data_IF_031389128716
#
_entry.id   IF_031389128716
#
_cell.length_a   1.000
_cell.length_b   1.000
_cell.length_c   1.000
_cell.angle_alpha   90.00
_cell.angle_beta   90.00
_cell.angle_gamma   90.00
#
_symmetry.space_group_name_H-M   'P 1'
#
loop_
_entity.id
_entity.type
_entity.pdbx_description
1 polymer ?
#
# COMPACT_ATOMS: atom_id res chain seq x y z
N UNK A 1 22.48 1.58 12.07
CA UNK A 1 20.63 1.69 12.39
C UNK A 1 20.29 2.56 13.11
N UNK A 2 21.22 3.66 12.41
CA UNK A 2 20.42 5.38 13.25
C UNK A 2 19.41 5.34 12.15
N UNK A 3 18.34 5.83 13.22
CA UNK A 3 17.14 6.10 12.92
C UNK A 3 15.77 5.32 13.41
N UNK A 4 15.85 4.26 14.07
CA UNK A 4 14.37 3.38 14.30
C UNK A 4 14.10 3.49 15.20
N UNK A 5 13.95 4.44 15.96
CA UNK A 5 12.69 5.07 16.60
C UNK A 5 12.03 5.51 16.12
N UNK A 6 12.44 6.87 15.11
CA UNK A 6 11.63 7.39 14.57
C UNK A 6 11.21 6.76 13.30
N UNK A 7 11.29 5.97 12.92
CA UNK A 7 11.10 5.01 11.84
C UNK A 7 9.82 3.77 11.94
N UNK A 8 10.06 3.33 13.47
CA UNK A 8 9.49 2.75 13.80
C UNK A 8 7.51 2.83 13.78
N UNK A 9 7.46 4.00 13.57
CA UNK A 9 6.10 4.28 13.35
C UNK A 9 5.63 3.89 11.72
N UNK A 10 6.58 3.72 11.31
CA UNK A 10 5.95 3.91 9.65
C UNK A 10 6.33 2.86 8.64
N UNK A 11 6.84 1.43 9.78
CA UNK A 11 7.07 0.36 9.10
C UNK A 11 6.42 -0.89 10.45
N UNK A 12 5.82 -1.56 9.22
CA UNK A 12 5.23 -3.17 10.01
C UNK A 12 6.35 -3.81 10.19
N UNK A 13 6.32 -4.64 11.75
CA UNK A 13 7.62 -5.78 11.55
C UNK A 13 7.60 -6.55 10.49
N UNK A 14 6.88 -7.14 9.90
CA UNK A 14 7.04 -8.17 8.75
C UNK A 14 7.70 -7.40 7.61
N UNK A 15 6.89 -6.15 7.42
CA UNK A 15 7.83 -5.56 5.76
C UNK A 15 9.08 -5.07 6.07
N UNK A 16 9.52 -4.48 7.46
CA UNK A 16 10.69 -4.07 7.89
C UNK A 16 11.94 -5.31 7.69
N UNK A 17 11.03 -6.44 8.40
CA UNK A 17 12.09 -7.81 8.29
C UNK A 17 12.55 -7.98 6.98
N UNK A 18 11.69 -7.84 5.91
CA UNK A 18 11.78 -8.63 4.72
C UNK A 18 12.95 -7.67 4.08
N UNK A 19 13.03 -5.95 4.40
CA UNK A 19 13.71 -5.38 3.85
C UNK A 19 15.07 -4.71 4.82
N UNK A 20 15.25 -5.78 6.09
CA UNK A 20 16.33 -5.67 6.94
C UNK A 20 17.82 -5.76 6.10
N UNK A 21 18.73 -5.32 6.85
CA UNK A 21 20.10 -5.47 5.85
C UNK A 21 20.66 -7.07 5.71
N UNK A 22 20.12 -8.03 6.47
CA UNK A 22 20.06 -9.73 6.56
C UNK A 22 19.33 -10.14 5.47
N UNK A 23 17.98 -9.60 5.14
CA UNK A 23 17.48 -10.14 3.80
C UNK A 23 18.07 -9.57 3.09
N UNK A 24 18.74 -8.47 2.71
CA UNK A 24 19.17 -7.76 1.43
C UNK A 24 20.28 -8.70 1.44
N UNK A 25 20.91 -8.82 2.27
CA UNK A 25 22.13 -9.80 1.96
C UNK A 25 21.97 -11.03 1.83
N UNK A 26 20.93 -11.66 2.12
CA UNK A 26 20.13 -12.99 2.03
C UNK A 26 19.64 -13.23 0.54
N UNK A 27 18.71 -12.49 0.17
CA UNK A 27 18.89 -12.52 -1.27
C UNK A 27 20.12 -11.92 -2.53
N UNK A 28 20.68 -11.28 -1.94
CA UNK A 28 22.05 -11.21 -2.85
C UNK A 28 22.39 -12.37 -2.75
N UNK A 29 22.95 -13.37 -1.45
CA UNK A 29 23.68 -14.34 -1.89
C UNK A 29 22.91 -15.38 -2.30
N UNK A 30 21.76 -15.36 -2.15
CA UNK A 30 20.43 -16.54 -3.11
C UNK A 30 21.02 -16.05 -4.50
N UNK A 31 21.23 -14.81 -4.61
CA UNK A 31 21.19 -15.28 -6.67
C UNK A 31 22.67 -15.60 -6.52
N UNK A 32 23.55 -15.19 -5.93
CA UNK A 32 25.19 -15.77 -6.43
C UNK A 32 25.36 -17.14 -6.25
N UNK A 33 24.04 -18.52 -5.42
CA UNK A 33 24.35 -19.48 -5.05
C UNK A 33 23.36 -20.33 -6.42
N UNK A 34 22.51 -19.55 -6.69
CA UNK A 34 21.65 -20.14 -8.08
C UNK A 34 22.53 -19.73 -9.36
N UNK A 35 23.48 -18.48 -9.40
CA UNK A 35 24.21 -18.13 -10.49
C UNK A 35 24.92 -19.40 -10.85
N UNK A 36 26.01 -19.61 -9.35
CA UNK A 36 27.07 -20.80 -9.42
C UNK A 36 25.75 -21.95 -9.83
N UNK A 37 25.28 -22.71 -9.27
CA UNK A 37 24.33 -23.81 -9.95
C UNK A 37 24.60 -23.54 -11.64
N UNK A 38 23.61 -22.80 -12.17
CA UNK A 38 22.97 -22.24 -13.40
C UNK A 38 24.20 -22.33 -14.38
N UNK A 39 25.50 -21.39 -14.65
CA UNK A 39 26.81 -21.69 -14.96
C UNK A 39 27.39 -23.54 -14.93
N UNK A 40 27.52 -23.85 -13.97
CA UNK A 40 28.09 -25.00 -13.81
C UNK A 40 27.16 -25.93 -14.58
N UNK A 41 25.67 -26.09 -14.16
CA UNK A 41 24.77 -26.84 -15.16
C UNK A 41 24.89 -26.62 -16.66
N UNK A 42 24.73 -25.25 -17.27
CA UNK A 42 25.44 -25.19 -18.17
C UNK A 42 26.96 -25.74 -18.94
N UNK A 43 27.79 -25.81 -18.30
CA UNK A 43 29.27 -25.98 -18.70
C UNK A 43 30.03 -24.96 -18.62
N UNK A 44 29.82 -24.64 -18.38
CA UNK A 44 31.07 -22.88 -18.25
C UNK A 44 31.87 -22.90 -17.04
N UNK A 45 31.61 -23.59 -16.12
CA UNK A 45 32.51 -23.95 -15.09
C UNK A 45 32.03 -25.04 -14.24
N UNK A 46 33.56 -25.75 -13.76
CA UNK A 46 33.55 -27.38 -13.40
C UNK A 46 32.14 -27.32 -11.97
N UNK A 47 31.32 -28.43 -12.99
CA UNK A 47 30.28 -28.88 -11.52
C UNK A 47 30.77 -29.16 -10.31
N UNK A 48 32.17 -29.42 -9.72
CA UNK A 48 32.45 -29.19 -8.76
C UNK A 48 32.58 -28.02 -8.02
N UNK A 49 32.50 -26.96 -8.54
CA UNK A 49 32.69 -26.15 -7.53
C UNK A 49 31.32 -24.96 -7.06
N UNK A 50 30.13 -25.18 -7.65
CA UNK A 50 28.84 -24.69 -7.82
C UNK A 50 28.65 -25.23 -6.14
N UNK A 51 28.75 -26.50 -5.87
CA UNK A 51 28.21 -26.55 -4.02
C UNK A 51 28.86 -25.80 -3.33
N UNK A 52 30.15 -25.96 -3.58
CA UNK A 52 31.68 -24.88 -2.33
C UNK A 52 31.13 -23.58 -2.62
N UNK A 53 30.42 -22.56 -3.91
CA UNK A 53 30.11 -21.60 -3.77
C UNK A 53 29.06 -21.36 -3.10
N UNK A 54 27.75 -22.34 -3.51
CA UNK A 54 26.45 -22.01 -3.22
C UNK A 54 26.48 -22.32 -1.15
N UNK A 55 27.51 -23.26 -0.73
CA UNK A 55 27.61 -23.38 0.72
C UNK A 55 28.43 -22.33 1.65
N UNK A 56 29.14 -21.41 0.62
CA UNK A 56 29.55 -20.03 1.24
C UNK A 56 28.66 -18.57 0.95
N UNK A 57 27.49 -19.10 0.48
CA UNK A 57 26.44 -17.88 0.05
C UNK A 57 25.44 -18.11 1.16
N UNK A 58 25.56 -18.91 2.75
CA UNK A 58 25.49 -18.64 3.98
C UNK A 58 24.92 -17.16 4.51
N UNK A 59 24.06 -16.49 4.70
CA UNK A 59 23.99 -15.11 5.50
C UNK A 59 24.46 -14.58 6.49
N UNK A 60 24.70 -16.36 7.42
CA UNK A 60 25.16 -16.19 8.41
C UNK A 60 26.77 -16.00 8.52
N UNK A 61 27.71 -16.37 7.43
CA UNK A 61 29.10 -16.03 7.92
C UNK A 61 29.12 -14.65 7.22
N UNK A 62 28.37 -13.77 7.26
CA UNK A 62 28.29 -12.24 7.04
C UNK A 62 28.47 -11.48 7.90
N UNK A 63 28.61 -10.09 8.54
CA UNK A 63 28.60 -9.03 9.43
C UNK A 63 27.94 -7.82 7.98
N UNK A 64 26.71 -7.47 7.73
CA UNK A 64 26.52 -6.79 7.33
C UNK A 64 27.08 -5.27 7.21
N UNK A 65 27.21 -4.80 8.58
CA UNK A 65 27.68 -3.42 8.70
C UNK A 65 29.09 -3.10 8.14
N UNK A 66 30.09 -3.51 8.47
CA UNK A 66 31.39 -3.14 7.18
C UNK A 66 31.13 -3.22 6.06
N UNK A 67 29.85 -4.80 4.98
CA UNK A 67 29.74 -4.45 4.10
C UNK A 67 29.27 -2.99 3.89
N UNK A 68 27.96 -2.88 4.18
CA UNK A 68 27.35 -1.07 4.51
C UNK A 68 28.22 -0.07 4.30
N UNK A 69 29.64 -0.12 4.84
CA UNK A 69 30.56 0.83 4.74
C UNK A 69 31.19 0.90 3.95
N UNK A 70 31.87 0.01 3.46
CA UNK A 70 32.41 -0.50 2.08
C UNK A 70 31.59 -0.16 0.75
N UNK A 71 30.68 -0.85 0.58
CA UNK A 71 29.68 0.14 -0.39
C UNK A 71 29.75 1.71 -0.83
N UNK A 72 29.73 2.67 0.46
CA UNK A 72 30.01 3.70 0.08
C UNK A 72 31.19 4.57 -0.67
N UNK A 73 31.94 3.33 -0.97
CA UNK A 73 33.18 3.90 -1.59
C UNK A 73 32.64 3.37 -3.10
N UNK A 74 32.04 2.15 -3.29
CA UNK A 74 32.17 1.50 -4.63
C UNK A 74 30.87 2.07 -5.40
N UNK A 75 29.77 2.84 -4.65
CA UNK A 75 28.51 3.48 -4.80
C UNK A 75 27.74 1.98 -5.26
N UNK A 76 27.70 0.94 -4.52
CA UNK A 76 27.06 -0.36 -4.86
C UNK A 76 27.49 -1.08 -3.97
N UNK A 77 26.19 -2.30 -3.43
CA UNK A 77 26.07 -3.39 -1.94
C UNK A 77 27.25 -4.44 -2.84
N UNK A 78 27.10 -4.56 -3.98
CA UNK A 78 27.42 -5.83 -4.66
C UNK A 78 29.14 -6.22 -4.54
N UNK A 79 29.56 -4.92 -5.09
CA UNK A 79 31.19 -5.09 -4.73
C UNK A 79 31.44 -5.73 -3.50
N UNK A 80 31.69 -5.14 -2.38
CA UNK A 80 31.91 -5.68 -1.25
C UNK A 80 31.21 -6.73 -0.89
N UNK A 81 30.11 -7.43 -1.43
CA UNK A 81 29.18 -8.71 -1.10
C UNK A 81 30.12 -9.50 -1.92
N UNK A 82 30.63 -9.48 -3.08
CA UNK A 82 30.80 -10.22 -3.57
C UNK A 82 32.50 -10.66 -3.42
N UNK A 83 33.03 -9.79 -3.00
CA UNK A 83 34.77 -9.50 -2.27
C UNK A 83 34.71 -10.80 -1.13
N UNK A 84 33.52 -10.48 -0.27
CA UNK A 84 33.66 -11.44 0.65
C UNK A 84 33.17 -12.50 0.45
N UNK A 85 32.66 -12.80 -0.30
CA UNK A 85 31.43 -13.94 -0.92
C UNK A 85 32.79 -14.91 -1.70
N UNK A 86 33.56 -14.26 -2.12
CA UNK A 86 35.25 -14.45 -2.99
C UNK A 86 36.12 -15.17 -1.66
N UNK A 87 36.20 -14.35 -0.85
CA UNK A 87 37.23 -14.55 0.18
C UNK A 87 36.77 -15.53 1.11
N UNK A 88 35.54 -15.83 1.32
CA UNK A 88 34.99 -17.17 1.99
C UNK A 88 35.07 -18.44 1.04
N UNK A 89 34.72 -18.56 -0.40
CA UNK A 89 35.47 -19.38 -1.02
C UNK A 89 36.06 -19.91 -1.32
N UNK A 90 37.30 -18.77 -0.99
CA UNK A 90 38.84 -19.17 -0.76
C UNK A 90 39.59 -20.10 0.12
N UNK A 91 38.62 -19.97 1.75
CA UNK A 91 39.03 -20.76 2.65
C UNK A 91 38.39 -21.96 2.39
N UNK A 92 37.59 -22.49 1.58
CA UNK A 92 37.50 -23.53 1.36
C UNK A 92 37.39 -24.40 0.21
N UNK A 93 37.61 -23.55 -1.11
CA UNK A 93 38.42 -23.92 -2.16
C UNK A 93 38.92 -22.88 -2.76
N UNK A 94 40.24 -22.17 -3.27
CA UNK A 94 41.01 -21.45 -3.78
C UNK A 94 40.71 -21.71 -5.48
N UNK A 95 40.74 -22.72 -6.06
CA UNK A 95 40.13 -22.99 -7.43
C UNK A 95 38.64 -22.63 -7.50
N UNK A 96 37.60 -22.72 -6.77
CA UNK A 96 36.50 -22.49 -7.07
C UNK A 96 35.92 -21.08 -6.80
N UNK A 97 37.08 -20.10 -6.56
CA UNK A 97 36.98 -18.73 -5.98
C UNK A 97 36.93 -17.79 -7.30
N UNK A 98 37.19 -18.30 -8.25
CA UNK A 98 37.77 -17.91 -9.38
C UNK A 98 36.28 -17.94 -10.69
N UNK A 99 35.56 -18.46 -9.95
CA UNK A 99 34.03 -18.93 -10.77
C UNK A 99 32.99 -18.14 -10.26
N UNK A 100 33.03 -17.65 -8.66
CA UNK A 100 32.30 -16.21 -8.22
C UNK A 100 31.76 -15.34 -8.98
N UNK A 101 30.84 -15.16 -9.20
CA UNK A 101 29.74 -14.40 -9.64
C UNK A 101 30.14 -14.30 -11.60
N UNK A 102 30.26 -15.46 -11.81
CA UNK A 102 30.66 -15.75 -13.23
C UNK A 102 29.42 -15.34 -14.10
N UNK A 103 30.11 -14.16 -15.04
CA UNK A 103 29.19 -13.20 -15.87
C UNK A 103 28.11 -12.68 -15.79
N UNK A 104 27.94 -12.33 -14.59
CA UNK A 104 26.87 -11.11 -13.41
C UNK A 104 27.72 -9.86 -13.61
N UNK A 105 26.93 -8.87 -13.34
CA UNK A 105 26.88 -7.88 -12.93
C UNK A 105 26.38 -7.00 -11.33
N UNK A 106 27.10 -5.77 -11.27
CA UNK A 106 25.94 -5.49 -9.32
C UNK A 106 24.28 -5.40 -9.64
N UNK A 107 23.84 -4.61 -10.89
CA UNK A 107 22.87 -4.44 -11.01
C UNK A 107 22.34 -5.55 -11.09
N UNK A 108 22.84 -6.77 -11.71
CA UNK A 108 21.29 -7.99 -11.73
C UNK A 108 21.65 -8.82 -10.53
N UNK A 109 22.75 -8.87 -9.62
CA UNK A 109 22.24 -8.98 -8.20
C UNK A 109 21.40 -8.10 -7.87
N UNK A 110 21.55 -7.01 -7.56
CA UNK A 110 20.44 -6.12 -6.76
C UNK A 110 18.97 -5.56 -6.88
N UNK A 111 19.16 -5.80 -8.05
CA UNK A 111 17.78 -5.82 -8.53
C UNK A 111 16.86 -6.91 -8.40
N UNK A 112 17.45 -8.15 -8.69
CA UNK A 112 16.81 -9.37 -8.59
C UNK A 112 16.81 -9.47 -6.91
N UNK A 113 17.63 -9.25 -6.17
CA UNK A 113 17.61 -9.35 -4.57
C UNK A 113 15.79 -8.38 -4.22
N UNK A 114 16.05 -7.50 -4.97
CA UNK A 114 15.22 -6.14 -4.34
C UNK A 114 13.91 -6.72 -5.24
N UNK A 115 13.54 -7.62 -6.31
CA UNK A 115 12.46 -8.29 -6.97
C UNK A 115 12.06 -9.71 -5.40
N UNK A 116 13.15 -10.28 -5.24
CA UNK A 116 12.50 -11.97 -4.57
C UNK A 116 11.93 -11.00 -2.76
N UNK A 117 12.98 -9.69 -2.31
CA UNK A 117 11.97 -8.73 -0.99
C UNK A 117 10.96 -8.66 -1.62
N UNK A 118 10.71 -8.35 -2.49
CA UNK A 118 9.27 -7.77 -3.06
C UNK A 118 8.48 -9.00 -2.86
N UNK A 119 8.86 -10.46 -3.53
CA UNK A 119 7.83 -11.45 -3.60
C UNK A 119 7.81 -12.08 -2.20
N UNK A 120 8.55 -11.76 -0.82
CA UNK A 120 8.40 -11.83 0.47
C UNK A 120 7.95 -11.28 1.24
N UNK A 121 7.59 -10.13 1.04
CA UNK A 121 7.00 -8.89 1.80
C UNK A 121 5.32 -8.62 1.20
N UNK A 122 5.56 -8.88 0.08
CA UNK A 122 3.87 -8.45 -0.84
C UNK A 122 2.36 -9.33 -0.32
N UNK A 123 2.92 -10.57 -0.75
CA UNK A 123 1.69 -11.42 -0.29
C UNK A 123 0.72 -11.43 1.02
N UNK A 124 1.95 -11.26 2.49
CA UNK A 124 0.85 -11.63 3.22
C UNK A 124 -0.03 -9.82 3.31
N UNK A 125 0.93 -8.35 2.43
CA UNK A 125 0.13 -7.19 2.64
C UNK A 125 -1.07 -7.52 1.44
N UNK A 126 -1.49 -8.14 0.81
CA UNK A 126 -2.31 -8.30 -0.50
C UNK A 126 -3.16 -9.04 0.31
N UNK A 127 -3.19 -10.06 1.45
CA UNK A 127 -4.09 -10.84 1.87
C UNK A 127 -4.57 -10.09 2.93
N UNK A 128 -3.75 -9.36 3.86
CA UNK A 128 -4.63 -8.18 4.46
C UNK A 128 -5.48 -7.48 4.36
N UNK A 129 -5.19 -6.82 3.12
CA UNK A 129 -6.42 -5.81 2.18
C UNK A 129 -7.28 -6.86 1.43
N UNK A 130 -7.53 -7.59 1.37
CA UNK A 130 -8.53 -8.93 1.38
C UNK A 130 -9.35 -8.86 2.44
N UNK A 131 -8.81 -8.96 3.91
CA UNK A 131 -9.41 -9.03 5.26
C UNK A 131 -10.04 -7.48 5.32
N UNK A 132 -9.72 -6.54 4.91
CA UNK A 132 -10.14 -4.94 4.89
C UNK A 132 -11.25 -4.94 4.73
N UNK A 133 -10.85 -5.39 3.23
CA UNK A 133 -12.29 -5.21 2.49
C UNK A 133 -13.52 -6.03 2.54
N UNK A 134 -13.40 -7.30 3.06
CA UNK A 134 -14.35 -8.30 3.59
C UNK A 134 -15.02 -7.51 5.39
N UNK A 135 -13.84 -7.07 5.93
CA UNK A 135 -14.58 -6.03 7.56
C UNK A 135 -15.32 -4.63 6.51
N UNK A 136 -15.14 -4.09 6.15
CA UNK A 136 -15.49 -2.74 5.03
C UNK A 136 -17.03 -3.15 4.53
N UNK A 137 -16.69 -5.04 3.91
CA UNK A 137 -18.28 -5.18 3.31
C UNK A 137 -19.40 -5.34 3.99
N UNK A 138 -18.67 -6.16 5.36
CA UNK A 138 -19.85 -6.52 5.99
C UNK A 138 -20.36 -5.35 7.10
N UNK A 139 -19.45 -4.25 7.24
CA UNK A 139 -19.97 -3.46 8.09
C UNK A 139 -21.25 -2.53 7.37
N UNK A 140 -20.32 -2.03 5.73
CA UNK A 140 -20.93 -1.97 5.07
C UNK A 140 -22.56 -2.33 4.64
N UNK A 141 -23.16 -3.81 4.53
CA UNK A 141 -24.03 -4.15 4.63
C UNK A 141 -25.01 -4.37 5.65
N UNK A 142 -24.22 -4.35 7.24
CA UNK A 142 -24.96 -3.60 8.43
C UNK A 142 -25.48 -2.93 8.47
N UNK A 143 -24.73 -1.87 7.94
CA UNK A 143 -25.67 -0.29 7.98
C UNK A 143 -26.14 0.28 6.66
N UNK A 144 -26.65 -0.81 5.71
CA UNK A 144 -27.27 -0.42 4.38
C UNK A 144 -28.39 0.67 4.65
N UNK A 145 -29.26 0.59 5.59
CA UNK A 145 -30.10 1.20 5.50
C UNK A 145 -29.86 2.56 6.94
N UNK A 146 -28.85 2.14 7.84
CA UNK A 146 -28.63 3.49 8.62
C UNK A 146 -28.59 5.04 8.19
N UNK A 147 -29.26 5.60 8.68
CA UNK A 147 -29.58 7.18 7.91
C UNK A 147 -27.93 7.81 8.57
N UNK A 148 -27.40 8.67 7.87
CA UNK A 148 -26.53 9.75 8.44
C UNK A 148 -26.49 10.77 7.98
N UNK A 149 -26.04 11.64 8.58
CA UNK A 149 -25.60 12.82 8.11
C UNK A 149 -24.40 13.47 6.95
N UNK A 150 -24.78 13.60 5.69
CA UNK A 150 -24.25 13.84 4.57
C UNK A 150 -23.11 15.55 4.65
N UNK A 151 -21.63 15.19 4.79
CA UNK A 151 -21.33 16.34 5.04
C UNK A 151 -20.67 16.34 3.60
N UNK A 152 -20.55 17.98 3.01
CA UNK A 152 -20.04 17.90 1.85
C UNK A 152 -19.16 19.63 2.36
N UNK A 153 -17.89 19.35 1.91
CA UNK A 153 -17.13 20.80 2.72
C UNK A 153 -17.15 20.88 3.80
N UNK A 154 -16.83 19.94 4.70
CA UNK A 154 -17.24 20.07 6.16
C UNK A 154 -18.60 20.77 6.48
N UNK A 155 -19.39 21.13 5.85
CA UNK A 155 -20.85 21.23 6.53
C UNK A 155 -22.03 20.42 6.16
N UNK A 156 -23.24 20.42 6.93
CA UNK A 156 -23.98 19.51 6.80
C UNK A 156 -24.76 19.89 5.16
N UNK A 157 -25.25 18.31 4.96
CA UNK A 157 -26.07 18.55 3.40
C UNK A 157 -27.24 17.28 3.53
N UNK A 158 -27.40 16.55 2.35
CA UNK A 158 -28.32 15.97 3.02
C UNK A 158 -27.82 14.54 2.88
N UNK A 159 -28.88 13.45 3.86
CA UNK A 159 -28.55 12.30 4.58
C UNK A 159 -28.81 11.46 3.42
N UNK A 160 -27.48 10.35 3.52
CA UNK A 160 -27.29 8.87 2.89
C UNK A 160 -27.36 7.64 4.19
N UNK A 161 -27.13 6.74 3.50
CA UNK A 161 -26.59 5.65 3.94
C UNK A 161 -25.11 5.37 4.51
N UNK A 162 -25.18 5.06 5.89
CA UNK A 162 -23.38 4.39 6.91
C UNK A 162 -23.22 3.85 5.07
N UNK A 163 -24.14 3.08 5.12
CA UNK A 163 -23.63 1.95 4.33
C UNK A 163 -22.79 2.16 3.09
N UNK A 164 -23.33 3.23 2.50
CA UNK A 164 -22.54 3.71 1.33
C UNK A 164 -21.53 4.28 1.71
N UNK A 165 -20.82 4.88 2.34
CA UNK A 165 -19.42 5.66 2.90
C UNK A 165 -18.84 4.41 2.94
N UNK A 166 -19.09 3.53 3.69
CA UNK A 166 -18.24 2.73 4.42
C UNK A 166 -17.99 1.48 2.84
N UNK A 167 -18.82 1.30 2.42
CA UNK A 167 -18.83 0.34 0.91
C UNK A 167 -17.76 1.02 0.04
N UNK A 168 -17.68 2.35 -0.33
CA UNK A 168 -16.80 3.39 -0.86
C UNK A 168 -15.52 3.23 -0.80
N UNK A 169 -15.06 3.02 0.41
CA UNK A 169 -14.18 2.65 1.20
C UNK A 169 -13.18 1.63 0.43
N UNK A 170 -14.14 0.26 0.76
CA UNK A 170 -14.13 -0.56 0.36
C UNK A 170 -13.69 -1.15 -0.91
N UNK A 171 -14.70 -0.98 -1.91
CA UNK A 171 -14.77 -0.52 -3.36
C UNK A 171 -13.39 0.22 -3.73
N UNK A 172 -12.60 1.51 -3.32
CA UNK A 172 -11.53 1.78 -4.27
C UNK A 172 -10.50 0.86 -3.57
N UNK A 173 -10.53 0.96 -2.30
CA UNK A 173 -9.27 -0.16 -1.28
C UNK A 173 -9.00 -1.07 -2.22
N UNK A 174 -10.21 -2.28 -2.85
CA UNK A 174 -10.28 -3.52 -3.80
C UNK A 174 -9.75 -2.61 -5.02
N UNK A 175 -10.12 -1.93 -5.65
CA UNK A 175 -9.60 -1.29 -6.98
C UNK A 175 -8.17 -1.11 -6.81
N UNK A 176 -7.89 -0.57 -5.85
CA UNK A 176 -6.16 0.07 -5.31
C UNK A 176 -6.09 -1.67 -5.53
N UNK A 177 -6.43 -2.49 -4.58
CA UNK A 177 -5.34 -3.74 -4.83
C UNK A 177 -5.36 -4.77 -5.94
N UNK A 178 -6.10 -4.24 -6.97
CA UNK A 178 -6.41 -4.85 -7.83
C UNK A 178 -5.13 -4.54 -8.51
N UNK A 179 -5.35 -3.48 -8.43
CA UNK A 179 -3.78 -2.63 -9.72
C UNK A 179 -2.40 -2.78 -8.41
N UNK A 180 -2.69 -2.44 -7.89
CA UNK A 180 -1.32 -3.37 -6.80
C UNK A 180 -0.61 -4.70 -7.30
N UNK A 181 -2.17 -5.47 -7.20
CA UNK A 181 -1.73 -7.26 -7.88
C UNK A 181 -0.67 -7.21 -8.88
N UNK A 182 -1.28 -6.43 -10.04
CA UNK A 182 -1.01 -6.79 -11.38
C UNK A 182 0.51 -6.15 -11.47
N UNK A 183 0.23 -5.25 -10.71
CA UNK A 183 2.04 -4.18 -11.39
C UNK A 183 3.17 -5.16 -10.13
N UNK A 184 2.48 -5.84 -9.33
CA UNK A 184 3.87 -6.52 -8.42
C UNK A 184 3.70 -8.25 -9.37
N UNK A 185 2.37 -8.53 -9.98
CA UNK A 185 2.89 -9.33 -10.59
C UNK A 185 3.90 -9.27 -11.69
N UNK A 186 3.83 -8.26 -12.83
CA UNK A 186 5.19 -7.44 -13.50
C UNK A 186 6.19 -7.63 -13.06
N UNK A 187 6.62 -7.24 -11.28
CA UNK A 187 7.60 -6.88 -11.03
C UNK A 187 8.55 -8.32 -10.55
N UNK A 188 7.99 -9.25 -10.59
CA UNK A 188 8.30 -10.63 -10.17
C UNK A 188 9.54 -11.50 -11.38
N UNK A 189 10.36 -10.73 -12.04
CA UNK A 189 10.86 -11.14 -13.00
C UNK A 189 12.60 -11.03 -12.67
N UNK A 190 13.10 -11.93 -13.16
CA UNK A 190 14.81 -12.10 -13.71
C UNK A 190 15.44 -10.59 -13.64
N UNK A 191 16.49 -10.41 -13.42
CA UNK A 191 17.22 -9.15 -13.95
C UNK A 191 18.83 -9.88 -14.33
N UNK A 192 19.00 -9.85 -15.15
CA UNK A 192 20.12 -10.48 -15.71
C UNK A 192 20.63 -10.11 -17.17
N UNK A 193 21.72 -9.34 -17.26
CA UNK A 193 22.14 -9.23 -18.39
C UNK A 193 23.95 -9.05 -18.59
N UNK A 194 24.31 -9.36 -17.38
CA UNK A 194 25.62 -8.98 -17.49
C UNK A 194 26.46 -7.53 -17.42
N UNK A 195 27.63 -7.57 -17.75
CA UNK A 195 28.13 -5.60 -17.91
C UNK A 195 27.31 -4.72 -18.57
N UNK A 196 26.46 -5.04 -19.42
CA UNK A 196 26.16 -3.99 -20.57
C UNK A 196 24.96 -4.76 -21.05
N UNK A 197 23.97 -5.88 -20.71
CA UNK A 197 22.81 -6.43 -21.03
C UNK A 197 23.00 -7.32 -22.27
N UNK A 198 24.41 -7.59 -22.90
CA UNK A 198 24.66 -8.37 -24.32
C UNK A 198 24.73 -9.93 -23.85
N UNK A 199 24.87 -10.80 -21.93
CA UNK A 199 25.53 -11.55 -21.66
C UNK A 199 26.55 -12.22 -22.61
N UNK A 200 27.32 -11.34 -23.03
CA UNK A 200 28.77 -11.86 -23.99
C UNK A 200 29.43 -12.62 -23.44
N UNK A 201 29.98 -12.77 -21.84
CA UNK A 201 30.59 -13.58 -21.41
C UNK A 201 30.33 -15.24 -21.33
N UNK A 202 28.77 -15.00 -21.19
CA UNK A 202 28.15 -16.73 -21.64
C UNK A 202 27.70 -17.32 -22.80
N UNK A 203 28.17 -16.03 -23.89
CA UNK A 203 28.43 -16.57 -25.04
C UNK A 203 27.03 -17.85 -26.02
N UNK A 204 26.95 -18.88 -26.52
CA UNK A 204 25.80 -19.53 -27.00
C UNK A 204 24.82 -20.28 -25.76
N UNK A 205 25.97 -20.08 -24.64
CA UNK A 205 24.86 -21.16 -23.18
C UNK A 205 23.82 -19.99 -22.06
N UNK A 206 24.00 -18.44 -23.20
CA UNK A 206 23.24 -16.91 -22.23
C UNK A 206 21.97 -17.94 -21.73
N UNK A 207 21.01 -18.41 -22.63
CA UNK A 207 19.73 -18.61 -22.59
C UNK A 207 19.84 -19.76 -21.48
N UNK A 208 20.27 -20.88 -21.77
CA UNK A 208 19.96 -21.98 -20.76
C UNK A 208 20.62 -21.16 -19.36
N UNK A 209 21.64 -21.03 -18.84
CA UNK A 209 21.61 -20.06 -17.63
C UNK A 209 20.78 -18.94 -17.04
N UNK A 210 20.04 -18.11 -18.34
CA UNK A 210 19.01 -17.39 -18.00
C UNK A 210 17.43 -18.42 -17.46
N UNK A 211 17.35 -19.26 -18.20
CA UNK A 211 16.24 -19.98 -17.91
C UNK A 211 16.32 -20.58 -16.72
N UNK A 212 17.77 -21.42 -16.47
CA UNK A 212 18.03 -22.42 -14.81
C UNK A 212 18.42 -21.02 -14.07
N UNK A 213 18.36 -20.12 -13.74
CA UNK A 213 18.72 -19.06 -12.91
C UNK A 213 17.36 -18.55 -12.64
N UNK A 214 16.82 -18.74 -13.24
CA UNK A 214 14.75 -18.08 -13.43
C UNK A 214 14.46 -18.65 -12.12
N UNK A 215 14.31 -20.17 -13.08
CA UNK A 215 14.05 -21.02 -12.30
C UNK A 215 13.81 -21.72 -10.92
N UNK A 216 15.61 -21.53 -10.55
CA UNK A 216 15.90 -21.81 -9.11
C UNK A 216 15.29 -20.55 -7.79
N UNK A 217 15.03 -19.45 -8.90
CA UNK A 217 14.73 -18.02 -8.43
C UNK A 217 13.18 -17.93 -8.25
N UNK A 218 12.59 -18.87 -8.73
CA UNK A 218 10.69 -18.88 -9.45
C UNK A 218 10.64 -17.20 -9.42
N UNK A 219 11.36 -16.91 -10.17
CA UNK A 219 10.95 -15.92 -11.63
C UNK A 219 10.37 -15.62 -12.57
N UNK A 220 9.57 -15.20 -13.47
CA UNK A 220 9.49 -14.61 -14.73
C UNK A 220 10.86 -14.30 -15.56
N UNK A 221 11.26 -15.49 -16.71
CA UNK A 221 12.18 -14.71 -17.75
C UNK A 221 11.53 -13.40 -18.32
N UNK A 222 11.81 -12.12 -18.44
CA UNK A 222 11.49 -11.45 -19.68
C UNK A 222 12.24 -11.40 -20.76
N UNK A 223 11.71 -10.58 -21.88
CA UNK A 223 12.63 -10.93 -23.21
C UNK A 223 14.12 -10.28 -23.58
N UNK A 224 14.22 -9.56 -22.34
CA UNK A 224 15.54 -8.80 -22.06
C UNK A 224 15.62 -8.42 -21.03
N UNK A 225 17.26 -7.88 -20.55
CA UNK A 225 17.79 -7.46 -19.27
C UNK A 225 16.77 -5.86 -19.01
N UNK A 226 16.63 -5.63 -18.20
CA UNK A 226 15.99 -4.28 -18.03
C UNK A 226 15.82 -3.22 -17.11
N UNK A 227 17.55 -3.66 -17.29
CA UNK A 227 18.46 -2.48 -16.59
C UNK A 227 18.10 -1.14 -16.51
N UNK A 228 17.85 -0.14 -17.95
CA UNK A 228 16.96 1.18 -17.56
C UNK A 228 15.83 1.67 -17.76
N UNK A 229 14.87 0.40 -18.29
CA UNK A 229 13.76 0.25 -18.35
C UNK A 229 12.34 -0.24 -17.08
N UNK A 230 12.11 0.75 -16.21
CA UNK A 230 11.67 0.82 -15.29
C UNK A 230 10.32 1.17 -14.82
N UNK A 231 9.85 0.95 -16.23
CA UNK A 231 8.11 1.07 -16.51
C UNK A 231 7.60 0.45 -15.31
N UNK A 232 7.98 -0.66 -15.01
CA UNK A 232 7.26 -1.92 -14.21
C UNK A 232 7.38 -1.68 -13.22
N UNK A 233 8.66 -1.35 -12.20
CA UNK A 233 8.81 -0.87 -10.73
C UNK A 233 8.15 0.73 -10.35
N UNK A 234 8.29 1.62 -11.35
CA UNK A 234 7.65 2.65 -11.82
C UNK A 234 5.43 2.50 -11.29
N UNK A 235 5.09 1.56 -12.03
CA UNK A 235 4.00 1.42 -12.16
C UNK A 235 3.95 0.73 -10.65
N UNK A 236 4.38 0.07 -10.06
CA UNK A 236 4.15 -1.22 -8.44
C UNK A 236 4.29 0.44 -7.57
N UNK A 237 5.30 1.32 -7.89
CA UNK A 237 5.74 2.46 -6.95
C UNK A 237 4.19 3.19 -6.61
N UNK A 238 3.51 3.20 -8.15
CA UNK A 238 2.22 4.75 -7.99
C UNK A 238 1.48 3.74 -7.09
N UNK A 239 1.00 2.23 -7.44
CA UNK A 239 -0.24 1.56 -6.83
C UNK A 239 0.40 0.79 -5.68
N UNK A 240 1.49 1.04 -5.00
CA UNK A 240 1.35 1.34 -3.50
C UNK A 240 1.00 2.66 -2.84
N UNK A 241 1.28 4.02 -3.83
CA UNK A 241 0.78 4.93 -3.48
C UNK A 241 -0.49 5.06 -3.42
N UNK A 242 -1.30 4.44 -4.46
CA UNK A 242 -2.55 4.12 -4.58
C UNK A 242 -3.62 3.83 -3.02
N UNK A 243 -2.94 2.47 -2.58
CA UNK A 243 -3.40 1.71 -1.67
C UNK A 243 -3.27 2.42 -0.60
N UNK A 244 -2.13 3.17 -0.40
CA UNK A 244 -1.88 4.43 0.73
C UNK A 244 -2.93 5.58 1.15
N UNK A 245 -3.52 6.16 -0.65
CA UNK A 245 -4.15 6.87 -0.69
C UNK A 245 -5.67 6.18 0.07
N UNK A 246 -6.20 5.48 -0.46
CA UNK A 246 -7.55 5.11 -0.77
C UNK A 246 -7.79 4.51 1.16
N UNK A 247 -6.70 3.99 2.00
CA UNK A 247 -6.39 3.80 3.52
C UNK A 247 -6.60 5.25 4.29
N UNK A 248 -5.87 6.00 3.28
CA UNK A 248 -6.13 7.43 3.74
C UNK A 248 -7.01 7.88 4.05
N UNK A 249 -8.04 7.75 2.74
CA UNK A 249 -9.53 8.23 2.57
C UNK A 249 -10.55 7.82 4.17
N UNK A 250 -10.11 6.39 4.04
CA UNK A 250 -11.34 5.83 5.38
C UNK A 250 -10.65 6.68 6.53
N UNK A 251 -9.23 6.57 6.48
CA UNK A 251 -8.62 6.98 8.14
C UNK A 251 -9.15 8.22 8.54
N UNK A 252 -9.11 9.07 7.34
CA UNK A 252 -9.55 10.47 7.79
C UNK A 252 -11.19 10.78 7.77
N UNK A 253 -12.00 9.87 7.29
CA UNK A 253 -13.29 9.81 7.50
C UNK A 253 -13.18 9.31 8.96
N UNK A 254 -12.91 8.49 9.32
CA UNK A 254 -12.68 7.83 10.72
C UNK A 254 -12.33 8.48 11.77
N UNK A 255 -11.12 9.37 11.61
CA UNK A 255 -10.86 10.33 12.57
C UNK A 255 -11.86 11.94 12.41
N UNK A 256 -12.56 12.43 11.89
CA UNK A 256 -13.77 13.04 11.82
C UNK A 256 -14.91 12.60 12.47
N UNK A 257 -15.25 10.99 12.10
CA UNK A 257 -16.44 10.77 12.75
C UNK A 257 -16.14 10.57 14.44
N UNK A 258 -14.94 10.29 14.26
CA UNK A 258 -14.38 10.22 16.09
C UNK A 258 -13.89 11.56 16.84
N UNK A 259 -14.48 12.88 16.66
CA UNK A 259 -13.88 13.82 16.98
C UNK A 259 -15.28 14.22 17.73
N UNK A 260 -14.65 14.64 18.65
CA UNK A 260 -15.86 14.33 20.26
C UNK A 260 -16.85 15.37 19.86
N UNK A 261 -17.36 15.90 19.22
CA UNK A 261 -18.21 17.15 18.84
C UNK A 261 -19.00 16.31 17.70
N UNK A 262 -18.63 14.80 16.84
CA UNK A 262 -19.23 14.68 15.90
C UNK A 262 -19.77 12.76 16.45
N UNK A 263 -18.80 11.87 17.15
CA UNK A 263 -18.67 10.93 18.23
C UNK A 263 -19.53 9.79 17.27
N UNK A 264 -19.58 9.66 16.31
CA UNK A 264 -20.74 8.70 15.37
C UNK A 264 -19.87 7.03 14.89
N UNK A 265 -18.04 7.11 15.31
CA UNK A 265 -17.43 6.74 15.12
C UNK A 265 -16.31 6.22 16.41
N UNK A 266 -15.76 4.96 16.55
CA UNK A 266 -14.48 4.83 17.24
C UNK A 266 -13.46 3.56 17.33
N UNK A 267 -12.42 4.03 16.62
CA UNK A 267 -11.71 2.74 16.62
C UNK A 267 -11.55 1.88 17.96
N UNK A 268 -11.28 0.52 17.76
CA UNK A 268 -11.13 -0.41 19.07
C UNK A 268 -10.14 0.13 19.94
N UNK A 269 -10.73 -0.15 21.21
CA UNK A 269 -9.83 0.69 22.31
C UNK A 269 -9.31 -1.06 22.74
N UNK A 270 -7.60 -0.86 23.14
CA UNK A 270 -6.69 -1.92 23.88
C UNK A 270 -5.99 -1.64 24.70
N UNK A 271 -5.30 -2.79 25.47
CA UNK A 271 -4.20 -2.15 26.32
C UNK A 271 -2.60 -1.43 25.15
N UNK A 272 -2.81 -0.34 25.76
CA UNK A 272 -1.89 0.44 25.25
C UNK A 272 -2.28 1.12 23.86
N UNK A 273 -3.38 0.92 23.31
CA UNK A 273 -3.39 1.93 22.10
C UNK A 273 -4.56 2.78 22.77
N UNK A 274 -3.93 4.17 22.23
CA UNK A 274 -4.95 5.43 22.03
C UNK A 274 -4.87 5.91 23.01
N UNK A 275 -4.02 5.47 23.94
CA UNK A 275 -4.29 6.35 25.44
C UNK A 275 -3.49 7.60 25.41
N UNK A 276 -4.20 8.24 26.25
CA UNK A 276 -2.72 9.75 26.84
C UNK A 276 -2.40 9.60 28.21
N UNK A 277 -1.21 10.10 27.99
CA UNK A 277 -0.25 10.25 29.45
C UNK A 277 -0.77 11.17 30.20
N UNK A 278 -1.55 12.04 30.24
CA UNK A 278 -2.03 12.81 31.45
C UNK A 278 -3.50 13.25 31.28
N UNK A 279 -4.36 12.63 30.26
CA UNK A 279 -5.52 12.41 30.68
C UNK A 279 -6.42 10.89 30.02
N UNK A 280 -6.90 10.10 31.34
CA UNK A 280 -7.26 8.78 31.14
C UNK A 280 -8.55 8.76 29.95
N UNK A 281 -9.36 9.84 29.73
CA UNK A 281 -10.81 9.59 29.20
C UNK A 281 -10.11 9.87 27.90
N UNK A 282 -9.10 10.47 27.25
CA UNK A 282 -9.19 10.72 26.11
C UNK A 282 -8.69 9.40 24.99
N UNK A 283 -9.26 9.73 23.84
CA UNK A 283 -8.74 8.43 23.00
C UNK A 283 -8.43 8.48 21.50
N UNK A 284 -7.17 8.78 21.33
CA UNK A 284 -6.47 9.41 20.43
C UNK A 284 -6.74 8.17 19.06
N UNK A 285 -7.40 8.65 17.85
CA UNK A 285 -7.40 7.54 16.51
C UNK A 285 -6.20 7.42 16.09
N UNK A 286 -5.34 6.85 16.41
CA UNK A 286 -3.65 6.06 16.14
C UNK A 286 -3.98 5.44 15.05
N UNK A 287 -4.93 4.25 14.65
CA UNK A 287 -4.58 3.67 13.45
C UNK A 287 -4.68 4.89 12.58
N UNK A 288 -5.87 5.47 12.56
CA UNK A 288 -5.75 6.56 11.42
C UNK A 288 -4.57 7.88 11.44
N UNK A 289 -3.96 7.97 12.45
CA UNK A 289 -2.86 9.04 12.51
C UNK A 289 -1.49 7.94 11.51
N UNK A 290 -1.62 6.82 11.90
CA UNK A 290 -0.75 6.14 10.89
C UNK A 290 -0.80 6.01 9.46
N UNK A 291 -2.03 5.56 9.22
CA UNK A 291 -2.33 5.56 7.89
C UNK A 291 -2.35 7.20 6.91
N UNK A 292 -2.53 8.04 7.82
CA UNK A 292 -2.75 9.35 7.64
C UNK A 292 -0.86 9.65 7.29
N UNK A 293 -0.13 9.16 8.10
CA UNK A 293 1.17 9.70 8.05
C UNK A 293 1.79 8.79 6.32
N UNK A 294 1.48 7.37 6.66
CA UNK A 294 1.49 6.61 5.25
C UNK A 294 1.22 7.34 3.84
N UNK A 295 -0.18 8.07 3.80
CA UNK A 295 -0.58 8.48 2.65
C UNK A 295 -0.41 9.65 2.28
N UNK A 296 0.46 10.63 3.07
CA UNK A 296 0.81 11.85 3.26
C UNK A 296 2.56 11.27 2.54
N UNK A 297 3.10 10.48 3.17
CA UNK A 297 4.60 10.23 2.51
C UNK A 297 4.69 9.08 0.63
N UNK A 298 4.00 8.24 0.97
CA UNK A 298 3.29 7.54 -0.24
C UNK A 298 3.83 8.07 -1.73
N UNK A 299 3.07 9.17 -2.28
CA UNK A 299 2.96 9.70 -3.55
C UNK A 299 4.77 10.54 -3.30
N UNK A 300 5.46 10.75 -2.63
CA UNK A 300 6.79 11.30 -2.30
C UNK A 300 7.74 10.68 -2.87
N UNK A 301 8.03 9.09 -2.20
CA UNK A 301 8.33 8.08 -2.70
C UNK A 301 8.43 7.00 -4.10
N UNK A 302 6.91 7.47 -4.58
CA UNK A 302 7.00 6.61 -5.56
C UNK A 302 7.03 7.93 -6.80
N UNK A 303 7.10 9.16 -6.65
CA UNK A 303 7.55 9.85 -7.65
C UNK A 303 9.24 10.20 -7.62
N UNK A 304 10.08 9.84 -6.35
CA UNK A 304 11.34 9.76 -6.79
C UNK A 304 11.56 8.80 -7.73
N UNK A 305 11.11 7.10 -7.48
CA UNK A 305 11.16 6.40 -8.46
C UNK A 305 10.68 6.79 -9.88
N UNK A 306 9.30 7.80 -9.67
CA UNK A 306 8.97 8.31 -11.63
C UNK A 306 10.28 9.38 -11.83
N UNK A 307 11.09 10.01 -11.07
CA UNK A 307 11.88 10.66 -11.13
C UNK A 307 12.99 9.74 -12.06
N UNK A 308 13.20 8.74 -11.25
CA UNK A 308 13.98 7.97 -11.66
C UNK A 308 14.23 7.17 -12.74
N UNK A 309 13.42 7.26 -13.48
CA UNK A 309 12.80 6.46 -14.87
C UNK A 309 13.62 6.83 -15.94
N UNK A 310 14.22 8.15 -15.62
CA UNK A 310 14.91 8.88 -17.50
C UNK A 310 16.51 8.48 -16.74
N UNK A 311 17.01 7.53 -17.34
CA UNK A 311 18.78 6.53 -16.90
C UNK A 311 19.12 6.70 -18.27
N UNK A 312 20.51 7.23 -18.33
CA UNK A 312 21.45 6.99 -18.96
C UNK A 312 22.12 5.24 -19.49
N UNK A 313 21.83 5.26 -20.67
CA UNK A 313 22.39 4.04 -21.40
C UNK A 313 21.72 3.09 -21.11
N UNK A 314 22.84 2.05 -20.57
CA UNK A 314 22.71 0.54 -20.25
C UNK A 314 22.76 0.77 -18.92
N UNK A 315 23.41 1.63 -18.24
CA UNK A 315 23.46 2.11 -16.86
C UNK A 315 23.05 3.29 -15.94
N UNK A 316 22.11 3.54 -14.97
CA UNK A 316 22.08 5.15 -14.37
C UNK A 316 22.89 5.60 -13.42
N UNK A 317 23.58 6.41 -13.31
CA UNK A 317 24.51 7.12 -12.78
C UNK A 317 22.94 8.46 -11.68
N UNK A 318 22.91 7.72 -10.54
CA UNK A 318 22.15 8.32 -9.52
C UNK A 318 20.71 7.71 -9.78
N UNK A 319 20.02 7.59 -10.85
CA UNK A 319 18.74 6.94 -10.77
C UNK A 319 18.48 6.05 -10.20
N UNK A 320 19.27 4.93 -10.81
CA UNK A 320 19.24 3.63 -10.29
C UNK A 320 19.41 3.53 -8.68
N UNK A 321 20.32 3.90 -8.15
CA UNK A 321 20.95 3.94 -6.46
C UNK A 321 19.95 4.74 -5.79
N UNK A 322 19.18 5.62 -6.22
CA UNK A 322 17.74 6.32 -5.74
C UNK A 322 16.75 5.47 -5.33
N UNK A 323 16.87 4.20 -5.96
CA UNK A 323 16.12 3.68 -5.52
C UNK A 323 15.82 2.61 -5.14
N UNK A 324 16.70 2.30 -4.46
CA UNK A 324 17.05 0.94 -3.63
C UNK A 324 16.16 1.52 -1.91
N UNK A 325 16.42 2.78 -1.34
CA UNK A 325 16.29 3.00 -0.13
C UNK A 325 14.60 3.47 -0.34
N UNK A 326 13.97 3.80 -1.55
CA UNK A 326 12.59 4.43 -1.64
C UNK A 326 11.78 3.68 -1.97
N UNK A 327 12.24 2.36 -2.27
CA UNK A 327 11.18 1.16 -2.74
C UNK A 327 11.18 0.68 -1.03
N UNK A 328 11.84 0.33 -0.67
CA UNK A 328 11.85 -0.16 0.71
C UNK A 328 11.26 0.76 1.74
N UNK A 329 11.65 1.67 1.93
CA UNK A 329 10.62 2.95 2.65
C UNK A 329 9.61 3.33 2.32
N UNK A 330 8.96 2.71 1.01
CA UNK A 330 7.80 2.59 0.46
C UNK A 330 6.60 1.91 0.69
N UNK A 331 7.29 0.58 0.28
CA UNK A 331 7.11 -0.75 0.98
C UNK A 331 6.43 -1.32 2.62
N UNK A 332 7.96 -0.47 3.28
CA UNK A 332 7.62 -0.41 4.97
C UNK A 332 6.32 0.72 5.49
N UNK A 333 6.29 1.73 4.44
CA UNK A 333 4.75 2.71 4.66
C UNK A 333 3.34 2.07 3.97
N UNK A 334 3.57 1.11 2.94
CA UNK A 334 1.99 0.36 2.47
C UNK A 334 1.70 -0.65 3.60
N UNK A 335 2.60 -1.21 4.44
CA UNK A 335 2.81 -2.46 5.68
C UNK A 335 2.57 -1.95 6.57
N UNK A 336 2.93 -0.82 6.80
CA UNK A 336 1.96 0.00 8.50
C UNK A 336 0.57 0.28 7.91
N UNK A 337 0.27 1.12 6.60
CA UNK A 337 -0.96 1.56 6.83
C UNK A 337 -1.91 0.55 6.54
N UNK A 338 -1.47 -0.59 5.99
CA UNK A 338 -2.35 -1.98 6.00
C UNK A 338 -2.32 -2.57 6.86
N UNK A 339 -1.00 -2.81 8.14
CA UNK A 339 -1.42 -3.44 9.26
C UNK A 339 -2.40 -2.43 10.26
N UNK A 340 -2.27 -0.82 10.11
CA UNK A 340 -2.78 -0.26 10.92
C UNK A 340 -4.83 -0.32 10.54
N UNK A 341 -5.17 -0.13 9.14
CA UNK A 341 -6.07 -0.64 8.89
C UNK A 341 -7.18 -2.18 9.45
N UNK A 342 -6.27 -3.20 9.49
CA UNK A 342 -6.10 -4.72 9.86
C UNK A 342 -6.95 -4.57 11.19
N UNK A 343 -6.22 -3.85 12.01
CA UNK A 343 -6.51 -3.64 13.43
C UNK A 343 -7.44 -2.57 13.77
N UNK A 344 -7.76 -1.59 12.90
CA UNK A 344 -9.01 -0.77 13.36
C UNK A 344 -10.22 -1.41 12.62
N UNK A 345 -10.14 -2.06 11.44
CA UNK A 345 -11.76 -2.49 10.47
C UNK A 345 -12.53 -3.38 11.25
N UNK A 346 -11.76 -4.42 11.50
CA UNK A 346 -12.82 -5.69 12.51
C UNK A 346 -13.52 -4.86 13.77
N UNK A 347 -13.43 -3.92 14.46
CA UNK A 347 -13.28 -3.06 15.71
C UNK A 347 -13.83 -2.26 15.59
N UNK A 348 -14.06 -1.82 14.25
CA UNK A 348 -14.80 -0.20 14.22
C UNK A 348 -16.02 0.30 15.14
N UNK A 349 -16.23 0.55 15.87
CA UNK A 349 -17.54 0.54 16.29
C UNK A 349 -18.38 1.84 15.88
N UNK A 350 -19.25 1.83 15.46
CA UNK A 350 -20.38 2.65 15.07
C UNK A 350 -21.46 2.76 16.44
N UNK A 351 -21.70 4.35 16.61
CA UNK A 351 -22.39 5.22 17.52
C UNK A 351 -23.92 5.19 16.56
N UNK A 352 -24.81 4.99 16.41
CA UNK A 352 -26.02 5.14 15.66
C UNK A 352 -26.95 6.23 16.40
N UNK A 353 -26.60 6.39 18.13
CA UNK A 353 -27.58 7.54 18.13
C UNK A 353 -26.54 9.00 18.60
N UNK A 354 -25.25 8.41 18.41
CA UNK A 354 -24.78 9.95 17.90
C UNK A 354 -24.93 10.48 16.70
N UNK A 355 -25.28 9.87 15.78
CA UNK A 355 -25.47 9.49 14.07
C UNK A 355 -26.99 10.56 14.13
N UNK A 356 -27.92 9.75 15.38
CA UNK A 356 -29.04 10.35 15.17
C UNK A 356 -29.42 11.71 15.75
N UNK A 357 -28.65 12.18 16.65
CA UNK A 357 -28.75 13.27 17.53
C UNK A 357 -27.63 14.14 16.65
N UNK A 358 -26.84 14.00 16.07
CA UNK A 358 -26.06 14.88 14.67
C UNK A 358 -27.17 15.50 13.26
N UNK A 359 -28.24 14.64 13.78
CA UNK A 359 -28.73 14.93 12.23
C UNK A 359 -30.01 15.71 13.09
N UNK A 360 -30.50 15.57 14.00
CA UNK A 360 -31.66 16.18 14.90
C UNK A 360 -31.17 17.09 15.40
N UNK A 361 -29.73 17.71 15.35
CA UNK A 361 -29.20 19.00 15.40
C UNK A 361 -29.08 20.15 14.34
N UNK A 362 -29.29 19.73 13.72
CA UNK A 362 -29.03 20.41 12.28
C UNK A 362 -31.00 20.47 11.34
N UNK A 363 -31.40 19.79 12.01
CA UNK A 363 -33.18 19.77 11.77
C UNK A 363 -33.37 21.02 11.73
N UNK A 364 -34.27 22.00 10.90
CA UNK A 364 -34.69 21.36 9.80
C UNK A 364 -33.99 21.72 8.52
N UNK A 365 -32.75 22.25 8.78
CA UNK A 365 -31.68 22.10 7.00
C UNK A 365 -31.62 20.59 6.35
N UNK A 366 -31.59 19.60 6.94
CA UNK A 366 -31.22 18.20 6.62
C UNK A 366 -32.74 18.42 5.43
N UNK A 367 -33.98 18.51 5.88
CA UNK A 367 -34.68 18.61 5.06
C UNK A 367 -35.00 19.57 3.16
N UNK A 368 -34.26 20.56 3.73
CA UNK A 368 -34.21 21.32 2.65
C UNK A 368 -34.46 21.35 1.10
N UNK A 369 -33.53 20.57 0.55
CA UNK A 369 -33.63 20.16 -0.66
C UNK A 369 -34.68 19.31 -1.04
N UNK A 370 -35.02 18.81 -0.10
CA UNK A 370 -36.50 17.68 -0.16
C UNK A 370 -37.83 18.58 -0.46
N UNK A 371 -37.85 19.52 0.28
CA UNK A 371 -38.81 19.98 0.86
C UNK A 371 -39.21 21.01 -0.59
N UNK A 372 -38.09 21.48 -1.18
CA UNK A 372 -37.92 22.13 -2.82
C UNK A 372 -38.82 21.49 -3.55
N UNK A 373 -37.50 20.34 -3.20
CA UNK A 373 -38.05 19.30 -4.91
C UNK A 373 -39.29 18.53 -4.68
N UNK A 374 -40.79 19.02 -3.22
CA UNK A 374 -41.67 18.54 -3.34
C UNK A 374 -42.66 19.54 -3.77
N UNK A 375 -41.90 20.97 -3.48
CA UNK A 375 -42.92 21.91 -3.69
C UNK A 375 -43.03 22.12 -5.40
N UNK A 376 -41.24 22.16 -5.84
CA UNK A 376 -41.24 22.19 -7.12
C UNK A 376 -42.30 21.56 -8.14
N UNK A 377 -42.87 20.75 -7.64
CA UNK A 377 -43.80 19.89 -8.31
C UNK A 377 -45.11 20.53 -8.35
N UNK A 378 -45.67 21.70 -8.23
CA UNK A 378 -46.60 21.99 -7.59
C UNK A 378 -46.20 23.60 -7.92
N UNK A 379 -45.52 24.46 -7.99
CA UNK A 379 -45.29 26.17 -8.13
C UNK A 379 -44.12 26.41 -8.79
N UNK A 380 -42.88 25.23 -9.05
CA UNK A 380 -41.81 25.27 -9.92
C UNK A 380 -40.79 25.42 -8.64
N UNK A 381 -39.13 25.31 -9.63
CA UNK A 381 -38.08 25.11 -8.86
C UNK A 381 -37.62 26.49 -8.05
N UNK A 382 -37.88 27.62 -8.63
CA UNK A 382 -37.55 28.91 -8.31
C UNK A 382 -38.28 29.52 -6.83
N UNK A 383 -39.80 29.73 -6.80
CA UNK A 383 -40.68 29.64 -5.83
C UNK A 383 -40.23 28.76 -4.86
N UNK A 384 -40.47 27.45 -5.29
CA UNK A 384 -39.72 26.85 -3.84
C UNK A 384 -38.97 26.72 -3.34
N UNK A 385 -37.67 26.97 -3.93
CA UNK A 385 -36.36 27.61 -3.45
C UNK A 385 -36.73 28.75 -2.50
N UNK A 386 -37.30 29.88 -2.61
CA UNK A 386 -37.60 31.10 -2.33
C UNK A 386 -38.37 30.61 -1.03
N UNK A 387 -39.80 30.23 -0.72
CA UNK A 387 -39.86 29.68 0.13
C UNK A 387 -39.67 28.87 0.89
N UNK A 388 -38.78 27.71 0.77
CA UNK A 388 -37.91 26.74 1.87
C UNK A 388 -36.70 27.77 2.55
N UNK A 389 -35.95 28.71 1.60
CA UNK A 389 -34.83 30.08 2.04
C UNK A 389 -35.76 30.58 3.25
N UNK A 390 -37.14 31.31 2.98
CA UNK A 390 -37.33 31.75 4.03
C UNK A 390 -38.35 31.82 5.36
N UNK A 391 -38.58 30.05 4.96
CA UNK A 391 -38.85 29.44 6.13
C UNK A 391 -37.64 28.62 7.19
N UNK A 392 -36.59 28.45 6.53
CA UNK A 392 -35.44 28.07 7.01
C UNK A 392 -35.08 29.70 8.36
N UNK A 393 -35.14 30.80 7.50
CA UNK A 393 -34.41 32.17 8.48
C UNK A 393 -35.83 32.56 9.27
N UNK A 394 -36.34 32.07 9.24
CA UNK A 394 -37.46 32.54 10.29
C UNK A 394 -37.38 32.07 11.42
N UNK A 395 -36.80 31.10 11.43
CA UNK A 395 -36.60 30.00 13.03
C UNK A 395 -37.92 29.67 13.62
N UNK A 396 -38.81 29.41 12.73
CA UNK A 396 -40.23 28.77 13.55
C UNK A 396 -40.10 27.67 13.09
N UNK A 397 -41.21 26.56 13.46
CA UNK A 397 -40.79 25.31 12.81
C UNK A 397 -41.32 25.52 11.39
N UNK A 398 -39.76 24.71 11.08
CA UNK A 398 -39.83 24.89 9.49
C UNK A 398 -41.06 23.80 8.62
N UNK A 399 -41.57 22.71 9.62
CA UNK A 399 -42.33 21.58 8.89
C UNK A 399 -43.81 22.44 9.28
N UNK A 400 -44.12 23.65 10.13
CA UNK A 400 -45.18 23.48 10.62
C UNK A 400 -45.18 25.01 8.87
N UNK A 401 -44.18 25.84 8.92
CA UNK A 401 -44.37 26.76 7.55
C UNK A 401 -44.62 25.66 6.60
N UNK A 402 -44.39 24.66 6.32
CA UNK A 402 -44.94 24.08 5.32
C UNK A 402 -45.76 22.97 5.64
N UNK A 403 -46.50 23.01 6.47
CA UNK A 403 -47.93 22.37 6.74
C UNK A 403 -48.00 21.21 6.58
N UNK A 404 -48.97 20.58 5.14
CA UNK A 404 -49.02 19.12 4.78
C UNK A 404 -47.74 18.56 4.18
N UNK A 405 -46.70 19.10 4.15
CA UNK A 405 -45.76 17.73 3.66
C UNK A 405 -44.75 17.85 5.26
N UNK A 406 -45.00 17.03 6.07
CA UNK A 406 -44.33 17.23 7.27
C UNK A 406 -44.22 15.74 7.44
N UNK A 407 -45.22 14.81 7.20
CA UNK A 407 -44.73 13.33 6.78
C UNK A 407 -44.26 12.76 5.69
N UNK A 408 -44.27 13.53 4.66
CA UNK A 408 -43.55 13.42 3.56
C UNK A 408 -42.10 13.77 4.00
N UNK A 409 -41.53 15.27 4.26
CA UNK A 409 -40.46 14.93 5.01
C UNK A 409 -39.29 14.11 6.01
N UNK A 410 -40.87 13.31 7.06
CA UNK A 410 -39.67 13.06 7.83
C UNK A 410 -40.00 11.29 7.49
N UNK A 411 -40.09 10.91 5.92
CA UNK A 411 -40.01 9.67 5.95
C UNK A 411 -38.76 9.10 5.21
N UNK A 412 -38.06 8.70 6.35
CA UNK A 412 -36.42 7.60 6.54
C UNK A 412 -36.24 7.20 5.10
N UNK A 413 -37.43 6.20 4.52
CA UNK A 413 -37.13 5.63 3.40
C UNK A 413 -36.82 6.41 2.10
N UNK A 414 -37.51 7.74 2.07
CA UNK A 414 -37.13 8.79 1.12
C UNK A 414 -35.99 9.31 1.41
N UNK A 415 -35.93 9.63 2.67
CA UNK A 415 -34.58 10.46 2.94
C UNK A 415 -33.00 9.53 2.29
N UNK A 416 -33.03 8.52 2.46
CA UNK A 416 -32.10 7.66 1.77
C UNK A 416 -31.90 7.71 0.90
N UNK A 417 -33.33 7.94 0.09
CA UNK A 417 -32.89 8.07 -1.70
C UNK A 417 -32.38 6.36 -2.61
N UNK A 418 -31.20 6.95 -3.21
CA UNK A 418 -31.11 5.80 -3.63
C UNK A 418 -29.84 5.27 -3.33
N UNK A 419 -29.21 5.50 -2.14
CA UNK A 419 -28.16 5.03 -0.94
C UNK A 419 -27.96 3.60 -1.15
N UNK A 420 -29.13 3.11 -0.62
CA UNK A 420 -29.29 1.49 -0.14
C UNK A 420 -28.59 0.61 -1.66
N UNK A 421 -29.27 1.27 -2.70
CA UNK A 421 -29.13 0.32 -3.97
C UNK A 421 -27.52 0.94 -4.20
N UNK A 422 -27.28 1.97 -4.08
CA UNK A 422 -25.60 2.05 -4.29
C UNK A 422 -24.80 1.46 -3.18
N UNK A 423 -25.01 0.91 -1.99
CA UNK A 423 -24.88 0.12 -0.90
C UNK A 423 -24.76 -1.53 -1.54
N UNK A 424 -25.72 -2.17 -1.81
CA UNK A 424 -25.71 -3.61 -3.22
C UNK A 424 -24.95 -3.62 -4.25
N UNK A 425 -24.62 -2.27 -5.01
CA UNK A 425 -23.97 -2.11 -6.27
C UNK A 425 -22.67 -2.26 -5.79
N UNK A 426 -21.41 -1.42 -4.91
CA UNK A 426 -21.00 -1.27 -4.69
C UNK A 426 -20.07 -2.65 -4.16
N UNK A 427 -21.19 -3.66 -3.13
CA UNK A 427 -21.22 -4.68 -2.53
C UNK A 427 -20.71 -6.22 -3.56
N UNK A 428 -21.65 -6.09 -5.06
CA UNK A 428 -21.29 -6.38 -5.98
C UNK A 428 -20.34 -6.53 -6.68
N UNK A 429 -19.71 -5.38 -7.16
CA UNK A 429 -18.10 -4.93 -7.41
C UNK A 429 -17.23 -5.53 -7.23
N UNK A 430 -17.65 -5.98 -5.55
CA UNK A 430 -16.52 -6.63 -4.77
C UNK A 430 -16.07 -8.33 -5.14
N UNK A 431 -17.19 -8.62 -5.90
CA UNK A 431 -17.05 -10.15 -5.74
C UNK A 431 -16.48 -10.33 -7.63
N UNK A 432 -15.97 -9.45 -8.25
CA UNK A 432 -15.96 -9.63 -9.55
C UNK A 432 -14.33 -9.45 -9.32
#
# INVERSE_FOLDING_TARGET
MAGRLVNALGAAAATAEAFSDMATLRHMLRFEAALARAVAQAGLIPTKHAPIIAAACDPALYDPAPLAEAARRTATLTVPVVKALTAEVVRRDAEAAAYVHWGATSQDVIDTAMVLQLGEALPPILKEIDDIVEAFAALARKHRETLMLGRTLLQPATPLALGQKIGGWASDLDRAKRRLSESFSETQILQFGGASGSLSALGDKAEQVMTTLAQELKLALPPAPWFTQRVRLAAFAQDCALVCGALGKAARDISLMMQVEVGEASESSGPGRGGSSTMPHKRNPVGAALMLAAANRAPQLAATIASGMVQEHERALGGWQSEWPTVAALVEALGSSVQAMAEVAPGLAIDCDAIQANMDAVEPAVFAERATFLLAKTMGKQKAHALVEVALANGGSFLEALGQLEKELDDRKALLGYSPEFVDRLLEDLKR
#
